data_IF_237032025925
#
_entry.id   IF_237032025925
#
_cell.length_a   1.000
_cell.length_b   1.000
_cell.length_c   1.000
_cell.angle_alpha   90.00
_cell.angle_beta   90.00
_cell.angle_gamma   90.00
#
_symmetry.space_group_name_H-M   'P 1'
#
loop_
_entity.id
_entity.type
_entity.pdbx_description
1 polymer ?
#
# COMPACT_ATOMS: atom_id res chain seq x y z
N UNK A 1 -25.58 0.80 51.73
CA UNK A 1 -25.88 2.49 51.18
C UNK A 1 -24.47 2.25 50.69
N UNK A 2 -23.65 3.17 51.60
CA UNK A 2 -22.64 3.98 51.10
C UNK A 2 -21.64 3.10 50.20
N UNK A 3 -22.04 2.24 50.16
CA UNK A 3 -20.98 1.18 49.38
C UNK A 3 -21.20 1.18 47.38
N UNK A 4 -22.29 2.03 47.52
CA UNK A 4 -22.52 1.94 46.13
C UNK A 4 -22.09 3.50 45.68
N UNK A 5 -21.52 4.14 46.07
CA UNK A 5 -20.72 4.99 45.55
C UNK A 5 -19.35 5.08 45.35
N UNK A 6 -19.12 3.71 46.02
CA UNK A 6 -17.25 3.41 45.88
C UNK A 6 -17.11 2.77 44.55
N UNK A 7 -18.41 1.91 44.33
CA UNK A 7 -18.81 1.03 43.10
C UNK A 7 -18.30 2.46 41.71
N UNK A 8 -18.96 3.70 41.88
CA UNK A 8 -18.99 4.64 40.72
C UNK A 8 -17.48 5.10 40.44
N UNK A 9 -16.52 5.24 41.48
CA UNK A 9 -15.68 6.05 41.37
C UNK A 9 -14.62 5.08 41.10
N UNK A 10 -15.14 3.33 40.96
CA UNK A 10 -13.80 2.30 40.65
C UNK A 10 -13.86 2.86 38.95
N UNK A 11 -15.31 2.81 38.86
CA UNK A 11 -15.30 3.22 37.21
C UNK A 11 -14.82 3.77 36.82
N UNK A 12 -14.76 5.43 37.42
CA UNK A 12 -14.47 6.49 36.64
C UNK A 12 -12.39 6.21 36.67
N UNK A 13 -12.14 5.65 37.53
CA UNK A 13 -10.63 5.57 37.29
C UNK A 13 -10.27 4.51 36.03
N UNK A 14 -11.24 3.87 35.97
CA UNK A 14 -11.05 2.50 34.53
C UNK A 14 -11.05 3.37 33.43
N UNK A 15 -11.34 4.14 32.62
CA UNK A 15 -11.63 4.51 31.27
C UNK A 15 -10.26 5.34 31.85
N UNK A 16 -9.74 6.09 32.50
CA UNK A 16 -8.38 6.99 32.48
C UNK A 16 -7.27 5.69 32.25
N UNK A 17 -7.07 4.99 33.04
CA UNK A 17 -6.30 4.05 32.94
C UNK A 17 -6.03 3.17 31.59
N UNK A 18 -7.23 2.43 31.02
CA UNK A 18 -7.36 2.37 29.41
C UNK A 18 -6.62 3.36 28.73
N UNK A 19 -6.99 4.10 28.49
CA UNK A 19 -6.39 5.39 27.56
C UNK A 19 -5.32 5.04 27.29
N UNK A 20 -4.17 5.17 27.88
CA UNK A 20 -2.92 5.01 27.99
C UNK A 20 -2.11 3.98 27.08
N UNK A 21 -2.67 2.77 27.76
CA UNK A 21 -2.49 1.23 27.08
C UNK A 21 -3.22 1.30 25.42
N UNK A 22 -4.20 1.77 25.60
CA UNK A 22 -5.09 2.02 24.40
C UNK A 22 -4.30 2.83 23.07
N UNK A 23 -3.40 3.57 23.45
CA UNK A 23 -2.76 4.23 22.30
C UNK A 23 -1.84 3.70 21.37
N UNK A 24 -1.28 2.59 22.32
CA UNK A 24 -0.35 1.33 21.80
C UNK A 24 -0.95 0.61 21.20
N UNK A 25 -1.87 0.23 21.84
CA UNK A 25 -2.90 -1.03 21.22
C UNK A 25 -3.39 -0.64 19.74
N UNK A 26 -3.81 0.53 20.12
CA UNK A 26 -3.85 1.21 18.51
C UNK A 26 -3.10 1.36 17.45
N UNK A 27 -1.90 1.73 18.18
CA UNK A 27 -1.13 1.80 17.09
C UNK A 27 -0.62 0.01 16.54
N UNK A 28 -0.73 -0.56 17.27
CA UNK A 28 -0.17 -2.24 17.16
C UNK A 28 -1.39 -2.81 16.23
N UNK A 29 -2.47 -2.10 16.33
CA UNK A 29 -3.49 -2.58 15.42
C UNK A 29 -3.73 -2.05 14.02
N UNK A 30 -3.39 -0.70 14.72
CA UNK A 30 -3.27 -0.04 12.67
C UNK A 30 -2.66 -0.50 11.92
N UNK A 31 -0.92 -1.11 12.59
CA UNK A 31 -0.24 -1.76 11.69
C UNK A 31 -0.80 -3.42 11.00
N UNK A 32 -1.99 -3.84 11.52
CA UNK A 32 -2.35 -5.50 10.89
C UNK A 32 -3.37 -4.56 10.42
N UNK A 33 -4.02 -3.82 10.82
CA UNK A 33 -5.01 -3.01 9.82
C UNK A 33 -4.99 -2.22 8.45
N UNK A 34 -3.54 -2.09 8.20
CA UNK A 34 -3.50 -1.47 7.26
C UNK A 34 -3.58 -2.29 6.17
N UNK A 35 -4.19 -1.35 5.10
CA UNK A 35 -4.29 -2.26 3.60
C UNK A 35 -2.86 -2.40 2.76
N UNK A 36 -3.12 -3.64 1.86
CA UNK A 36 -2.41 -3.75 0.90
C UNK A 36 -3.28 -3.17 -0.16
N UNK A 37 -2.38 -2.14 -0.88
CA UNK A 37 -2.94 -1.80 -1.62
C UNK A 37 -2.51 -2.64 -3.26
N UNK A 38 -3.70 -3.11 -4.18
CA UNK A 38 -3.10 -3.84 -5.34
C UNK A 38 -3.02 -2.47 -6.06
N UNK A 39 -2.28 -2.25 -7.13
CA UNK A 39 -2.65 -1.30 -8.09
C UNK A 39 -3.12 -1.71 -9.66
N UNK A 40 -3.57 -1.62 -10.27
CA UNK A 40 -3.93 -2.18 -11.92
C UNK A 40 -4.17 -0.75 -12.48
N UNK A 41 -3.62 -1.05 -13.61
CA UNK A 41 -3.48 -0.10 -14.95
C UNK A 41 -3.36 -0.30 -16.29
N UNK A 42 -4.19 0.13 -16.80
CA UNK A 42 -4.36 -0.10 -18.52
C UNK A 42 -4.76 0.89 -19.32
N UNK A 43 -3.09 1.43 -19.91
CA UNK A 43 -3.61 2.26 -21.10
C UNK A 43 -4.73 1.74 -22.20
N UNK A 44 -5.10 2.86 -22.97
CA UNK A 44 -6.12 2.52 -24.03
C UNK A 44 -4.56 1.84 -25.40
N UNK A 45 -3.46 2.46 -25.63
CA UNK A 45 -3.06 1.21 -26.25
C UNK A 45 -2.73 -0.17 -25.64
N UNK A 46 -2.87 -0.30 -24.73
CA UNK A 46 -2.59 -1.30 -24.13
C UNK A 46 -3.76 -2.24 -24.12
N UNK A 47 -4.64 -1.91 -23.51
CA UNK A 47 -6.00 -2.83 -24.37
C UNK A 47 -5.90 -3.40 -25.18
N UNK A 48 -5.35 -2.96 -26.72
CA UNK A 48 -4.76 -3.80 -28.20
C UNK A 48 -3.97 -5.18 -27.93
N UNK A 49 -3.47 -5.14 -26.67
CA UNK A 49 -2.59 -6.40 -26.57
C UNK A 49 -2.78 -7.26 -26.35
N UNK A 50 -3.96 -7.50 -25.83
CA UNK A 50 -4.55 -8.66 -25.37
C UNK A 50 -4.58 -9.34 -23.71
N UNK A 51 -5.22 -9.65 -23.36
CA UNK A 51 -5.44 -10.88 -22.28
C UNK A 51 -4.26 -10.34 -21.03
N UNK A 52 -3.44 -10.85 -21.87
CA UNK A 52 -2.32 -10.94 -19.79
C UNK A 52 -2.09 -9.30 -19.90
N UNK A 53 -2.60 -8.26 -20.21
CA UNK A 53 -2.54 -6.96 -19.18
C UNK A 53 -3.66 -6.57 -19.16
N UNK A 54 -5.02 -7.20 -19.46
CA UNK A 54 -6.04 -6.87 -18.84
C UNK A 54 -6.65 -6.61 -17.39
N UNK A 55 -7.35 -5.36 -17.01
CA UNK A 55 -7.64 -5.17 -15.75
C UNK A 55 -7.88 -6.67 -14.95
N UNK A 56 -8.78 -7.53 -15.81
CA UNK A 56 -9.12 -8.53 -14.94
C UNK A 56 -8.20 -9.70 -14.49
N UNK A 57 -7.07 -9.57 -15.25
CA UNK A 57 -6.04 -10.50 -15.46
C UNK A 57 -5.05 -10.17 -14.35
N UNK A 58 -4.46 -8.40 -14.25
CA UNK A 58 -3.83 -8.00 -13.51
C UNK A 58 -4.53 -8.14 -11.56
N UNK A 59 -5.77 -8.14 -11.66
CA UNK A 59 -6.54 -8.25 -10.53
C UNK A 59 -5.80 -9.71 -9.82
N UNK A 60 -6.22 -10.73 -10.59
CA UNK A 60 -6.30 -12.07 -10.61
C UNK A 60 -4.58 -12.42 -10.08
N UNK A 61 -3.97 -11.90 -10.54
CA UNK A 61 -2.29 -12.22 -10.43
C UNK A 61 -2.02 -11.01 -9.01
N UNK A 62 -2.65 -9.98 -8.91
CA UNK A 62 -2.07 -9.45 -7.63
C UNK A 62 -2.91 -9.99 -6.65
N UNK A 63 -4.23 -10.44 -6.67
CA UNK A 63 -5.09 -10.81 -5.31
C UNK A 63 -4.25 -12.55 -5.03
N UNK A 64 -3.93 -12.92 -6.19
CA UNK A 64 -3.25 -13.89 -5.83
C UNK A 64 -1.83 -14.10 -4.69
N UNK A 65 -1.10 -13.25 -5.68
CA UNK A 65 0.09 -12.75 -4.48
C UNK A 65 0.21 -12.36 -3.35
N UNK A 66 -1.11 -11.71 -3.06
CA UNK A 66 -1.30 -11.56 -1.69
C UNK A 66 -1.76 -12.31 -0.88
N UNK A 67 -2.31 -12.92 -1.21
CA UNK A 67 -3.07 -14.44 -0.49
C UNK A 67 -1.88 -15.56 0.02
N UNK A 68 -1.14 -15.72 -0.96
CA UNK A 68 0.34 -16.40 -1.32
C UNK A 68 1.13 -15.74 -0.29
N UNK A 69 1.29 -14.60 -0.19
CA UNK A 69 2.44 -13.73 0.46
C UNK A 69 1.77 -13.49 2.11
N UNK A 70 0.46 -13.83 2.29
CA UNK A 70 -0.31 -12.96 3.47
C UNK A 70 -0.64 -11.80 4.02
N UNK A 71 -0.76 -10.96 2.74
CA UNK A 71 -0.84 -9.77 2.88
C UNK A 71 -2.12 -9.26 3.62
N UNK A 72 -2.57 -8.77 4.65
CA UNK A 72 -3.41 -8.35 5.26
C UNK A 72 -4.40 -7.39 3.94
N UNK A 73 -5.72 -7.29 4.06
CA UNK A 73 -6.56 -6.41 4.13
C UNK A 73 -6.14 -5.65 2.22
N UNK A 74 -6.41 -6.73 1.63
CA UNK A 74 -6.21 -6.18 -0.17
C UNK A 74 -6.99 -5.75 -0.82
N UNK A 75 -7.06 -4.08 -1.03
CA UNK A 75 -8.02 -3.47 -1.61
C UNK A 75 -7.37 -2.92 -2.91
N UNK A 76 -7.95 -2.55 -4.26
CA UNK A 76 -7.61 -2.64 -5.61
C UNK A 76 -7.67 -1.45 -5.64
N UNK A 77 -6.99 -0.36 -6.18
CA UNK A 77 -7.09 1.10 -7.09
C UNK A 77 -6.80 0.59 -8.40
N UNK A 78 -7.72 1.45 -9.91
CA UNK A 78 -7.67 0.98 -10.71
C UNK A 78 -8.01 2.19 -11.34
N UNK A 79 -6.92 1.79 -12.54
CA UNK A 79 -6.71 2.96 -13.81
C UNK A 79 -7.00 2.76 -15.13
N UNK A 80 -8.12 2.30 -15.22
CA UNK A 80 -8.66 2.00 -16.75
C UNK A 80 -8.31 3.03 -17.87
N UNK A 81 -7.91 3.16 -18.55
CA UNK A 81 -7.74 3.69 -20.08
C UNK A 81 -7.04 4.98 -19.86
N UNK A 82 -6.31 4.98 -18.72
CA UNK A 82 -5.27 5.95 -18.40
C UNK A 82 -3.14 5.35 -18.55
N UNK A 83 -3.09 6.75 -19.22
CA UNK A 83 -1.57 6.32 -19.45
C UNK A 83 -0.49 6.28 -18.23
N UNK A 84 0.54 5.60 -18.97
CA UNK A 84 1.56 5.24 -17.79
C UNK A 84 2.79 6.76 -17.71
N UNK A 85 2.66 7.81 -18.73
CA UNK A 85 3.23 8.53 -18.90
C UNK A 85 3.01 9.54 -17.53
N UNK A 86 1.93 9.83 -17.03
CA UNK A 86 1.33 10.83 -16.02
C UNK A 86 0.75 9.76 -14.88
N UNK A 87 1.24 10.63 -13.73
CA UNK A 87 0.62 10.30 -12.47
C UNK A 87 -0.27 10.91 -11.99
N UNK A 88 -0.82 11.55 -13.01
CA UNK A 88 -2.54 12.05 -12.72
C UNK A 88 -3.33 11.45 -12.98
N UNK A 89 -3.68 10.17 -12.64
CA UNK A 89 -4.39 8.97 -12.49
C UNK A 89 -5.34 8.85 -11.52
N UNK A 90 -7.15 9.05 -11.34
CA UNK A 90 -7.73 9.14 -9.90
C UNK A 90 -7.87 8.18 -9.25
N UNK A 91 -7.64 6.83 -9.89
CA UNK A 91 -7.14 5.82 -8.79
C UNK A 91 -6.13 5.75 -8.15
N UNK A 92 -4.57 6.25 -9.03
CA UNK A 92 -3.77 6.12 -8.09
C UNK A 92 -3.50 7.44 -6.99
N UNK A 93 -4.41 8.54 -7.22
CA UNK A 93 -4.36 9.79 -6.41
C UNK A 93 -5.16 9.08 -5.15
N UNK A 94 -6.12 8.39 -5.22
CA UNK A 94 -6.64 7.99 -4.79
C UNK A 94 -5.72 6.98 -3.21
N UNK A 95 -4.68 6.18 -3.91
CA UNK A 95 -4.05 5.68 -3.31
C UNK A 95 -3.32 6.40 -2.07
N UNK A 96 -3.12 7.55 -3.28
CA UNK A 96 -1.68 8.05 -2.53
C UNK A 96 -2.05 9.02 -1.45
N UNK A 97 -3.36 8.75 -1.55
CA UNK A 97 -4.05 10.09 -0.20
C UNK A 97 -4.11 8.88 0.85
N UNK A 98 -4.36 7.64 0.66
CA UNK A 98 -4.64 6.37 1.42
C UNK A 98 -3.06 5.99 2.01
N UNK A 99 -1.92 6.32 1.36
CA UNK A 99 -0.82 6.43 1.73
C UNK A 99 -0.22 7.38 2.69
N UNK A 100 -0.67 8.83 2.49
CA UNK A 100 -0.55 10.00 3.32
C UNK A 100 -1.32 9.88 4.24
N UNK A 101 -2.54 9.20 4.30
CA UNK A 101 -2.69 9.22 5.97
C UNK A 101 -2.45 8.05 6.66
N UNK A 102 -1.08 7.01 6.13
CA UNK A 102 -1.04 6.22 7.07
C UNK A 102 -1.62 5.07 7.20
N UNK A 103 -2.81 4.37 5.97
CA UNK A 103 -3.67 3.46 6.04
C UNK A 103 -3.05 2.03 5.24
N UNK A 104 -1.95 2.51 4.18
CA UNK A 104 -1.64 1.39 3.36
C UNK A 104 0.55 1.30 4.30
N UNK A 105 0.30 -0.25 3.87
CA UNK A 105 1.51 -0.90 4.04
C UNK A 105 2.17 -1.58 3.07
N UNK A 106 1.37 -1.96 2.28
CA UNK A 106 2.16 -2.23 1.19
C UNK A 106 1.76 -2.32 -0.14
N UNK A 107 2.45 -1.64 -1.29
CA UNK A 107 1.51 -1.35 -2.69
C UNK A 107 1.99 -2.36 -3.69
N UNK A 108 1.15 -3.33 -4.12
CA UNK A 108 1.75 -4.11 -5.00
C UNK A 108 1.25 -3.68 -6.12
N UNK A 109 1.80 -3.90 -7.32
CA UNK A 109 1.73 -3.82 -8.87
C UNK A 109 2.13 -5.31 -9.81
N UNK A 110 1.56 -5.58 -10.84
CA UNK A 110 2.02 -6.72 -11.75
C UNK A 110 3.78 -6.51 -12.47
N UNK A 111 3.29 -5.46 -12.63
CA UNK A 111 5.14 -4.93 -13.23
C UNK A 111 5.27 -3.04 -13.07
N UNK A 112 6.13 -2.59 -13.45
CA UNK A 112 6.77 -1.11 -13.19
C UNK A 112 6.16 -0.81 -13.72
N UNK A 113 5.74 -1.11 -14.87
CA UNK A 113 5.49 -0.07 -15.92
C UNK A 113 2.99 0.24 -15.48
N UNK A 114 3.39 -0.51 -14.63
CA UNK A 114 1.48 -0.82 -14.67
C UNK A 114 1.79 0.49 -13.56
N UNK A 115 3.18 0.91 -12.95
CA UNK A 115 3.04 1.78 -11.88
C UNK A 115 3.13 3.10 -12.79
N UNK A 116 4.19 3.60 -13.68
CA UNK A 116 4.18 4.08 -13.94
C UNK A 116 5.29 4.16 -15.26
N UNK A 117 5.23 5.13 -16.40
CA UNK A 117 6.51 4.41 -17.60
C UNK A 117 7.77 5.91 -17.24
N UNK A 118 7.33 6.67 -16.49
CA UNK A 118 8.39 7.72 -16.25
C UNK A 118 9.06 7.36 -15.23
N UNK A 119 10.53 7.24 -15.18
CA UNK A 119 11.24 6.80 -14.52
C UNK A 119 11.83 7.57 -13.08
N UNK A 120 11.99 8.78 -13.05
CA UNK A 120 11.76 9.64 -12.13
C UNK A 120 10.76 10.03 -11.97
N UNK A 121 9.74 10.44 -11.65
CA UNK A 121 8.38 9.94 -11.03
C UNK A 121 8.03 8.95 -10.93
N UNK A 122 8.66 7.24 -11.07
CA UNK A 122 8.43 6.39 -10.47
C UNK A 122 9.53 6.16 -9.49
N UNK A 123 10.26 6.36 -9.22
CA UNK A 123 11.59 6.29 -8.60
C UNK A 123 11.47 7.79 -7.76
N UNK A 124 11.07 8.46 -7.52
CA UNK A 124 10.19 9.41 -6.70
C UNK A 124 9.44 8.93 -5.68
N UNK A 125 8.20 7.92 -6.18
CA UNK A 125 6.89 7.34 -5.56
C UNK A 125 7.83 6.45 -4.86
N UNK A 126 8.85 5.45 -5.26
CA UNK A 126 8.75 4.37 -4.29
C UNK A 126 10.25 4.51 -3.72
N UNK A 127 11.05 5.14 -3.61
CA UNK A 127 12.51 5.49 -3.03
C UNK A 127 12.10 6.80 -1.89
N UNK A 128 11.25 7.40 -2.27
CA UNK A 128 10.93 9.10 -1.52
C UNK A 128 9.98 8.56 -0.82
N UNK A 129 8.39 8.85 -1.48
CA UNK A 129 7.17 9.24 -0.54
C UNK A 129 6.94 7.65 -0.31
N UNK A 130 6.77 6.80 -0.62
CA UNK A 130 6.58 5.34 0.21
C UNK A 130 7.30 5.18 1.29
N UNK A 131 8.45 5.05 0.81
CA UNK A 131 9.12 5.47 2.01
C UNK A 131 9.41 6.12 3.36
N UNK A 132 9.29 7.27 2.73
CA UNK A 132 8.79 8.20 4.31
C UNK A 132 7.44 8.07 5.31
N UNK A 133 6.10 7.04 4.15
CA UNK A 133 5.30 6.71 4.96
C UNK A 133 5.16 5.24 5.36
N UNK A 134 6.27 4.73 5.54
CA UNK A 134 6.62 3.14 5.54
C UNK A 134 5.72 2.54 4.74
N UNK A 135 5.66 2.35 3.27
CA UNK A 135 5.38 1.80 2.34
C UNK A 135 6.05 1.01 1.71
N UNK A 136 5.93 -0.55 1.69
CA UNK A 136 6.61 -1.25 1.29
C UNK A 136 6.20 -1.48 -0.44
N UNK A 137 7.03 -1.43 -1.84
CA UNK A 137 6.72 -1.90 -2.97
C UNK A 137 7.32 -2.68 -3.59
N UNK A 138 6.21 -3.28 -4.07
CA UNK A 138 6.58 -4.99 -5.05
C UNK A 138 5.80 -4.69 -6.45
N UNK A 139 7.02 -5.03 -7.49
CA UNK A 139 6.46 -5.36 -8.68
C UNK A 139 6.47 -6.67 -9.01
N UNK A 140 5.79 -7.60 -9.17
CA UNK A 140 5.75 -8.80 -9.41
C UNK A 140 6.67 -9.31 -10.44
N UNK A 141 6.59 -8.73 -11.64
CA UNK A 141 7.25 -9.15 -12.96
C UNK A 141 8.54 -8.79 -12.85
N UNK A 142 9.08 -7.61 -12.27
CA UNK A 142 10.61 -7.36 -12.18
C UNK A 142 11.28 -7.55 -11.40
N UNK A 143 10.29 -8.49 -10.27
CA UNK A 143 11.60 -9.02 -9.31
C UNK A 143 12.12 -8.08 -8.25
N UNK A 144 11.00 -6.75 -8.42
CA UNK A 144 11.44 -5.66 -7.59
C UNK A 144 10.52 -5.86 -6.02
N UNK A 145 11.67 -5.18 -5.30
CA UNK A 145 10.50 -5.66 -3.34
C UNK A 145 11.68 -4.73 -2.95
N UNK A 146 11.26 -3.44 -2.15
CA UNK A 146 11.83 -2.25 -1.86
C UNK A 146 12.83 -2.97 -0.17
N UNK A 147 12.33 -4.45 0.38
CA UNK A 147 12.53 -4.56 1.52
C UNK A 147 13.53 -6.05 0.94
N UNK A 148 13.31 -6.15 -0.01
CA UNK A 148 14.71 -7.41 -0.71
C UNK A 148 15.98 -6.40 -1.11
N UNK A 149 17.21 -7.20 -0.51
CA UNK A 149 18.48 -6.34 -0.69
C UNK A 149 18.79 -6.61 -1.80
N UNK A 150 18.29 -7.64 -2.47
CA UNK A 150 18.76 -8.14 -3.87
C UNK A 150 17.93 -7.09 -5.21
N UNK A 151 17.02 -6.79 -4.53
CA UNK A 151 16.47 -5.56 -5.67
C UNK A 151 16.38 -4.28 -5.29
N UNK A 152 16.65 -3.83 -3.86
CA UNK A 152 17.72 -2.41 -3.64
C UNK A 152 18.67 -2.32 -4.33
N UNK A 153 19.86 -3.42 -4.45
CA UNK A 153 20.84 -2.85 -5.50
C UNK A 153 20.61 -2.55 -6.66
N UNK A 154 19.64 -3.46 -7.47
CA UNK A 154 19.76 -3.00 -8.49
C UNK A 154 19.07 -1.61 -8.67
N UNK A 155 18.24 -1.08 -8.07
CA UNK A 155 17.72 0.44 -7.46
C UNK A 155 18.96 1.23 -7.26
N UNK A 156 19.75 0.54 -6.71
CA UNK A 156 20.92 1.85 -6.21
C UNK A 156 21.40 1.70 -7.71
N UNK A 157 21.77 0.95 -8.80
CA UNK A 157 22.70 1.04 -9.39
C UNK A 157 22.13 1.61 -10.51
N UNK A 158 20.98 1.98 -10.65
CA UNK A 158 20.10 2.89 -11.29
C UNK A 158 20.75 4.31 -11.04
N UNK A 159 20.60 4.49 -9.62
CA UNK A 159 20.68 5.74 -9.09
C UNK A 159 21.97 6.49 -9.02
N UNK A 160 22.85 5.78 -9.11
CA UNK A 160 24.66 5.80 -9.67
C UNK A 160 24.81 6.28 -10.69
N UNK A 161 23.97 5.74 -11.66
CA UNK A 161 24.14 6.10 -13.10
C UNK A 161 23.89 7.73 -13.84
#
# INVERSE_FOLDING_TARGET
>A
MTNSQNLGTIEATNPVLAVAPLKEETEMLRATDKITALYCRLSQEDANEGESNSISNQKRILEQYARDHRFPNPVFFVDDGYSGTSFQRPGFQKMLDEIEAGHVAVCIVKDLSRFGRNSALTGMYTNITFAKYGVRFIAINDNYDTIDPNSVDNDLSLIHI
#
